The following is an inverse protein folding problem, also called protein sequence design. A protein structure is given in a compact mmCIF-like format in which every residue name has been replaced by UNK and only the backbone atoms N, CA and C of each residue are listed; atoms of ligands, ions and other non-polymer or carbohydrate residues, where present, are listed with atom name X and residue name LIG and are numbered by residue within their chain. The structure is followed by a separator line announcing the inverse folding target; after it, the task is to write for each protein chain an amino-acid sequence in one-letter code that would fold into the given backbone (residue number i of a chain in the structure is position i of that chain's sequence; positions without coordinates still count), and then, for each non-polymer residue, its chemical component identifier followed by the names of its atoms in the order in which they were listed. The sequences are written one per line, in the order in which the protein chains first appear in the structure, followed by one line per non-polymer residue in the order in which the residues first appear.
data_IF_311443754869
#
_entry.id   IF_311443754869
#
_cell.length_a   1.000
_cell.length_b   1.000
_cell.length_c   1.000
_cell.angle_alpha   90.00
_cell.angle_beta   90.00
_cell.angle_gamma   90.00
#
_symmetry.space_group_name_H-M   'P 1'
#
loop_
_entity.id
_entity.type
_entity.pdbx_description
1 polymer ?
#
# COMPACT_ATOMS: atom_id res chain seq x y z
N UNK A 1 17.02 -3.31 -0.58
CA UNK A 1 18.10 -1.79 -1.31
C UNK A 1 17.45 -0.61 -1.25
N UNK A 2 15.77 -0.56 -0.95
CA UNK A 2 15.33 0.87 -0.86
C UNK A 2 15.39 1.52 0.24
N UNK A 3 15.24 0.85 1.77
CA UNK A 3 15.42 1.26 2.92
C UNK A 3 16.88 2.22 3.27
N UNK A 4 18.01 1.98 2.84
CA UNK A 4 18.97 2.88 2.50
C UNK A 4 19.28 3.78 2.22
N UNK A 5 18.84 4.07 0.70
CA UNK A 5 18.42 5.26 -0.03
C UNK A 5 17.40 5.97 -0.01
N UNK A 6 16.24 5.70 0.67
CA UNK A 6 15.26 6.64 1.36
C UNK A 6 15.74 7.08 2.42
N UNK A 7 16.47 6.56 3.58
CA UNK A 7 17.20 7.31 4.57
C UNK A 7 17.79 8.51 4.26
N UNK A 8 18.90 7.89 3.21
CA UNK A 8 19.79 9.11 2.55
C UNK A 8 19.15 10.29 1.64
N UNK A 9 17.86 9.98 1.41
CA UNK A 9 17.16 10.90 0.46
C UNK A 9 16.62 11.48 1.79
N UNK A 10 15.80 11.36 2.77
CA UNK A 10 15.31 12.16 3.44
C UNK A 10 16.12 12.79 4.43
N UNK A 11 18.10 12.24 4.51
CA UNK A 11 18.62 13.00 5.18
C UNK A 11 18.71 14.36 4.60
N UNK A 12 19.12 14.76 3.23
CA UNK A 12 19.55 15.51 2.57
C UNK A 12 18.37 16.13 2.60
N UNK A 13 16.78 16.56 2.74
CA UNK A 13 16.09 17.00 2.86
C UNK A 13 15.49 17.73 4.25
N UNK A 14 16.10 16.97 5.06
CA UNK A 14 16.28 17.47 6.38
C UNK A 14 17.28 18.43 6.63
N UNK A 15 18.58 18.50 5.67
CA UNK A 15 19.44 19.45 5.98
C UNK A 15 19.04 20.29 5.46
N UNK A 16 18.31 20.40 4.27
CA UNK A 16 17.66 21.69 3.48
C UNK A 16 16.63 22.56 4.17
N UNK A 17 15.32 21.74 4.89
CA UNK A 17 14.59 21.90 5.78
C UNK A 17 15.52 22.86 7.32
N UNK A 18 16.66 22.50 7.40
CA UNK A 18 17.39 22.39 8.99
C UNK A 18 17.72 24.29 8.60
N UNK A 19 18.46 24.44 7.38
CA UNK A 19 19.15 25.51 6.82
C UNK A 19 18.23 26.48 6.34
N UNK A 20 16.57 26.20 6.30
CA UNK A 20 16.09 27.52 5.70
C UNK A 20 15.08 27.44 7.32
N UNK A 21 15.25 26.81 8.14
CA UNK A 21 14.05 26.68 9.18
C UNK A 21 14.85 27.55 10.27
N UNK A 22 16.04 27.62 10.44
CA UNK A 22 17.02 28.35 11.40
C UNK A 22 17.25 27.42 12.38
N UNK A 23 16.70 26.32 12.60
CA UNK A 23 16.46 25.74 13.64
C UNK A 23 17.15 24.02 13.83
N UNK A 24 18.29 23.91 14.30
CA UNK A 24 18.87 22.64 14.13
C UNK A 24 17.91 21.43 14.55
N UNK A 25 17.86 20.22 14.32
CA UNK A 25 16.95 19.25 14.90
C UNK A 25 17.84 18.33 15.60
N UNK A 26 17.55 18.16 16.87
CA UNK A 26 18.69 17.32 18.11
C UNK A 26 18.78 15.87 17.50
N UNK A 27 19.99 15.30 17.48
CA UNK A 27 20.09 13.79 16.86
C UNK A 27 19.03 12.82 17.47
N UNK A 28 17.75 13.21 18.07
CA UNK A 28 17.41 12.25 18.92
C UNK A 28 15.94 12.82 17.44
N UNK A 29 15.49 13.67 17.27
CA UNK A 29 14.78 13.94 16.19
C UNK A 29 14.89 13.56 14.98
N UNK A 30 16.16 14.06 14.52
CA UNK A 30 16.77 13.30 13.49
C UNK A 30 16.81 12.08 12.71
N UNK A 31 16.78 11.35 13.90
CA UNK A 31 16.78 9.57 13.87
C UNK A 31 15.57 9.13 13.66
N UNK A 32 14.53 9.87 14.25
CA UNK A 32 13.21 9.67 14.62
C UNK A 32 12.61 9.67 12.81
N UNK A 33 13.15 10.91 12.27
CA UNK A 33 12.45 11.15 10.65
C UNK A 33 13.36 10.37 9.84
N UNK A 34 14.10 10.09 9.82
CA UNK A 34 15.10 9.62 9.12
C UNK A 34 15.16 8.24 8.40
N UNK A 35 14.53 7.45 10.18
CA UNK A 35 14.32 6.49 10.04
C UNK A 35 13.17 5.66 8.62
N UNK A 36 13.78 4.39 8.12
CA UNK A 36 13.18 4.16 6.87
C UNK A 36 12.17 3.44 7.89
N UNK A 37 10.72 3.06 6.64
CA UNK A 37 9.82 1.82 7.96
C UNK A 37 10.64 0.28 7.97
N UNK A 38 10.18 -0.23 9.02
CA UNK A 38 10.64 -1.42 9.86
C UNK A 38 9.65 -2.46 8.73
N UNK A 39 10.54 -3.65 8.57
CA UNK A 39 9.35 -4.45 8.04
C UNK A 39 8.24 -4.66 8.70
N UNK A 40 8.10 -5.08 9.87
CA UNK A 40 6.80 -5.34 10.60
C UNK A 40 5.39 -3.79 9.96
N UNK A 41 6.43 -2.50 10.00
CA UNK A 41 5.50 -1.19 9.46
C UNK A 41 5.22 -1.82 8.44
N UNK A 42 5.76 -1.86 7.47
CA UNK A 42 5.59 -2.40 5.89
C UNK A 42 4.70 -3.54 5.64
N UNK A 43 4.46 -4.35 6.67
CA UNK A 43 3.51 -5.78 6.85
C UNK A 43 2.14 -5.16 7.12
N UNK A 44 2.12 -4.24 8.19
CA UNK A 44 0.78 -3.82 8.36
C UNK A 44 0.23 -2.54 7.86
N UNK A 45 1.18 -1.83 7.10
CA UNK A 45 0.83 -0.72 6.18
C UNK A 45 0.04 -1.82 4.66
N UNK A 46 1.08 -2.75 4.27
CA UNK A 46 0.13 -3.53 3.13
C UNK A 46 -0.73 -4.34 3.54
N UNK A 47 -0.73 -4.54 4.43
CA UNK A 47 -2.23 -5.77 5.21
C UNK A 47 -3.47 -4.39 5.26
N UNK A 48 -3.24 -3.51 5.87
CA UNK A 48 -4.35 -2.55 6.18
C UNK A 48 -4.46 -1.94 4.74
N UNK A 49 -3.78 -1.76 3.55
CA UNK A 49 -4.06 -0.88 2.06
C UNK A 49 -4.91 -1.75 1.54
N UNK A 50 -4.80 -3.70 2.01
CA UNK A 50 -5.12 -4.52 0.96
C UNK A 50 -6.42 -4.24 1.51
N UNK A 51 -6.48 -4.83 2.66
CA UNK A 51 -7.47 -5.24 3.37
C UNK A 51 -8.74 -4.00 3.01
N UNK A 52 -8.51 -2.79 3.31
CA UNK A 52 -9.56 -1.28 2.74
C UNK A 52 -9.96 -1.55 1.38
N UNK A 53 -8.86 -1.93 0.20
CA UNK A 53 -9.46 -1.96 -0.61
C UNK A 53 -10.16 -3.22 -1.70
N UNK A 54 -9.68 -4.42 -0.72
CA UNK A 54 -11.30 -5.69 -0.60
C UNK A 54 -11.97 -5.17 -0.39
N UNK A 55 -12.47 -4.90 0.93
CA UNK A 55 -13.42 -4.45 1.50
C UNK A 55 -14.94 -3.63 0.80
N UNK A 56 -14.28 -2.42 0.54
CA UNK A 56 -14.64 -1.69 -0.60
C UNK A 56 -15.04 -2.16 -1.63
N UNK A 57 -14.08 -3.18 -2.56
CA UNK A 57 -14.61 -3.86 -3.74
C UNK A 57 -15.71 -4.62 -3.44
N UNK A 58 -15.66 -5.76 -2.64
CA UNK A 58 -16.91 -6.42 -1.98
C UNK A 58 -18.20 -5.63 -1.46
N UNK A 59 -18.16 -4.63 -1.16
CA UNK A 59 -19.16 -3.99 -0.59
C UNK A 59 -19.84 -2.84 -1.72
N UNK A 60 -19.06 -2.72 -2.86
CA UNK A 60 -19.70 -2.06 -4.16
C UNK A 60 -20.20 -3.39 -5.02
N UNK A 61 -19.42 -4.58 -4.73
CA UNK A 61 -20.13 -5.35 -5.86
C UNK A 61 -21.49 -6.67 -4.94
N UNK A 62 -21.36 -6.52 -3.61
CA UNK A 62 -22.68 -6.69 -3.10
C UNK A 62 -23.90 -5.80 -3.52
N UNK A 63 -23.63 -4.38 -3.35
CA UNK A 63 -24.36 -3.40 -3.82
C UNK A 63 -24.90 -3.32 -5.35
N UNK A 64 -24.04 -3.24 -5.76
CA UNK A 64 -24.11 -3.78 -7.79
C UNK A 64 -25.28 -4.85 -8.11
N UNK A 65 -25.04 -6.28 -7.35
CA UNK A 65 -25.56 -7.11 -8.06
C UNK A 65 -26.41 -7.77 -6.66
N UNK A 66 -27.26 -6.85 -5.56
CA UNK A 66 -28.14 -7.31 -4.85
C UNK A 66 -27.90 -8.46 -4.32
N UNK A 67 -26.66 -8.89 -3.54
CA UNK A 67 -26.21 -10.04 -2.98
C UNK A 67 -25.54 -9.95 -1.72
N UNK A 68 -25.01 -11.13 -1.01
CA UNK A 68 -24.50 -11.37 0.13
C UNK A 68 -22.83 -10.31 -0.14
N UNK A 69 -21.74 -10.95 1.07
CA UNK A 69 -20.53 -10.41 0.92
C UNK A 69 -20.11 -11.86 0.60
N UNK A 70 -20.27 -12.77 0.89
CA UNK A 70 -19.73 -14.23 0.25
C UNK A 70 -19.79 -14.24 -1.03
N UNK A 71 -21.12 -14.21 -1.37
CA UNK A 71 -21.51 -14.17 -2.86
C UNK A 71 -20.87 -13.16 -3.45
N UNK A 72 -20.55 -12.23 -3.21
CA UNK A 72 -20.00 -10.28 -3.45
C UNK A 72 -18.63 -10.68 -4.02
N UNK A 73 -17.93 -11.57 -2.64
CA UNK A 73 -16.61 -12.00 -2.78
C UNK A 73 -16.30 -12.79 -3.77
N UNK A 74 -17.48 -13.72 -4.05
CA UNK A 74 -16.76 -14.65 -5.04
C UNK A 74 -16.84 -14.61 -6.27
N UNK A 75 -17.80 -13.43 -6.54
CA UNK A 75 -18.16 -12.40 -8.15
C UNK A 75 -17.09 -11.86 -8.46
N UNK A 76 -15.96 -11.32 -7.45
CA UNK A 76 -14.84 -10.80 -7.50
C UNK A 76 -13.58 -11.57 -7.83
N UNK A 77 -13.91 -12.49 -7.20
CA UNK A 77 -12.55 -13.51 -7.40
C UNK A 77 -12.62 -14.20 -9.00
N UNK A 78 -14.15 -14.59 -9.01
CA UNK A 78 -14.20 -15.28 -10.70
C UNK A 78 -13.95 -14.41 -11.80
N UNK A 79 -14.42 -13.13 -11.44
CA UNK A 79 -13.94 -11.67 -12.26
C UNK A 79 -12.43 -11.98 -12.65
N UNK A 80 -11.84 -11.73 -11.74
CA UNK A 80 -10.17 -11.44 -11.45
C UNK A 80 -9.68 -12.62 -12.10
N UNK A 81 -9.78 -14.03 -11.80
CA UNK A 81 -9.20 -15.40 -13.06
C UNK A 81 -9.52 -14.87 -14.29
N UNK A 82 -11.04 -14.55 -14.58
CA UNK A 82 -11.82 -14.87 -15.96
C UNK A 82 -10.65 -13.45 -16.60
N UNK A 83 -10.25 -12.83 -15.96
CA UNK A 83 -9.84 -11.65 -16.99
C UNK A 83 -8.25 -12.02 -16.95
N UNK A 84 -7.53 -12.54 -15.88
CA UNK A 84 -6.15 -12.94 -16.91
C UNK A 84 -6.29 -14.37 -17.39
N UNK A 85 -7.41 -15.15 -17.55
CA UNK A 85 -7.27 -16.57 -18.30
C UNK A 85 -7.51 -15.71 -19.33
N UNK A 86 -8.58 -15.04 -19.96
CA UNK A 86 -8.95 -14.45 -20.92
C UNK A 86 -8.07 -13.46 -21.87
N UNK A 87 -7.29 -12.77 -21.09
CA UNK A 87 -5.94 -12.19 -21.73
C UNK A 87 -4.26 -13.29 -22.03
N UNK A 88 -4.57 -14.26 -21.02
CA UNK A 88 -3.75 -15.34 -21.42
C UNK A 88 -3.72 -16.05 -22.91
N UNK A 89 -4.93 -15.69 -23.41
CA UNK A 89 -5.16 -16.57 -24.58
C UNK A 89 -5.62 -18.11 -24.31
N UNK A 90 -5.95 -18.58 -22.93
CA UNK A 90 -6.55 -19.99 -22.28
C UNK A 90 -8.32 -19.72 -22.26
N UNK A 91 -8.71 -19.39 -23.40
CA UNK A 91 -10.23 -19.42 -23.55
C UNK A 91 -10.62 -21.11 -23.06
N UNK A 92 -11.41 -21.06 -22.38
CA UNK A 92 -11.80 -22.15 -21.76
C UNK A 92 -12.41 -23.26 -22.97
N UNK A 93 -11.83 -24.04 -23.14
CA UNK A 93 -12.15 -25.08 -24.37
C UNK A 93 -12.71 -26.23 -23.17
#
# INVERSE_FOLDING_TARGET
MSRKWEEAGKSKLLTLVEENAGRLLTPQERRAVIHGAEEHELVYSGLEDTMIGASEETRATAFAKDTDFRTAALVNAIQKISTVTTQSGQMFL
#
